data_IF_600038936869
#
_entry.id   IF_600038936869
#
_cell.length_a   1.000
_cell.length_b   1.000
_cell.length_c   1.000
_cell.angle_alpha   90.00
_cell.angle_beta   90.00
_cell.angle_gamma   90.00
#
_symmetry.space_group_name_H-M   'P 1'
#
loop_
_entity.id
_entity.type
_entity.pdbx_description
1 polymer ?
#
# COMPACT_ATOMS: atom_id res chain seq x y z
N UNK A 1 4.79 32.15 17.30
CA UNK A 1 5.05 32.01 15.62
C UNK A 1 6.12 30.85 15.41
N UNK A 2 7.77 31.21 15.62
CA UNK A 2 8.62 30.62 15.52
C UNK A 2 8.14 28.58 15.83
N UNK A 3 8.14 28.42 17.16
CA UNK A 3 7.65 27.35 17.42
C UNK A 3 6.78 26.33 17.25
N UNK A 4 5.63 26.73 16.47
CA UNK A 4 4.97 26.31 15.30
C UNK A 4 5.17 25.59 13.65
N UNK A 5 6.12 26.76 13.89
CA UNK A 5 6.74 26.57 12.12
C UNK A 5 7.56 25.71 12.37
N UNK A 6 8.53 25.46 13.34
CA UNK A 6 9.13 24.56 13.46
C UNK A 6 8.79 23.02 13.68
N UNK A 7 7.52 23.37 14.61
CA UNK A 7 7.13 21.81 14.61
C UNK A 7 5.78 20.94 13.58
N UNK A 8 5.33 22.43 12.75
CA UNK A 8 4.84 21.76 11.26
C UNK A 8 6.31 21.14 10.02
N UNK A 9 7.25 22.11 10.36
CA UNK A 9 8.86 21.37 9.69
C UNK A 9 9.34 20.23 9.79
N UNK A 10 8.87 19.97 11.01
CA UNK A 10 9.58 18.66 11.72
C UNK A 10 8.30 17.36 11.29
N UNK A 11 7.40 18.10 11.34
CA UNK A 11 6.09 16.73 11.12
C UNK A 11 6.09 16.25 9.79
N UNK A 12 5.87 17.21 8.54
CA UNK A 12 6.17 17.35 7.05
C UNK A 12 7.87 16.45 6.92
N UNK A 13 8.87 16.36 7.37
CA UNK A 13 10.06 15.93 7.44
C UNK A 13 10.29 14.88 7.58
N UNK A 14 8.86 13.83 8.83
CA UNK A 14 9.17 12.52 9.36
C UNK A 14 8.12 11.85 8.24
N UNK A 15 7.14 12.61 7.46
CA UNK A 15 6.25 12.27 6.92
C UNK A 15 7.13 11.84 5.56
N UNK A 16 8.03 12.30 4.98
CA UNK A 16 8.66 12.30 3.90
C UNK A 16 9.98 11.04 4.14
N UNK A 17 10.45 11.34 5.34
CA UNK A 17 11.52 9.95 5.56
C UNK A 17 10.47 8.67 5.65
N UNK A 18 9.32 8.71 6.19
CA UNK A 18 8.37 7.45 5.96
C UNK A 18 8.14 6.98 4.48
N UNK A 19 7.77 8.18 3.68
CA UNK A 19 7.39 8.29 2.34
C UNK A 19 8.74 7.44 1.48
N UNK A 20 10.39 7.99 1.95
CA UNK A 20 11.32 7.69 0.58
C UNK A 20 11.48 6.50 1.24
N UNK A 21 11.57 5.97 2.52
CA UNK A 21 11.51 4.43 2.77
C UNK A 21 10.40 3.24 2.46
N UNK A 22 9.10 3.87 2.18
CA UNK A 22 8.31 3.45 1.75
C UNK A 22 8.88 2.82 0.21
N UNK A 23 9.42 3.86 -0.64
CA UNK A 23 9.88 3.59 -1.78
C UNK A 23 10.54 3.33 -2.23
N UNK A 24 11.54 2.76 -1.32
CA UNK A 24 12.99 2.23 -1.17
C UNK A 24 12.38 0.71 -0.79
N UNK A 25 11.73 -0.05 0.05
CA UNK A 25 11.44 -1.06 0.36
C UNK A 25 10.44 -1.36 -0.32
N UNK A 26 9.35 -1.08 -1.04
CA UNK A 26 8.21 -1.58 -2.20
C UNK A 26 9.43 -1.74 -3.55
N UNK A 27 10.56 -0.38 -3.57
CA UNK A 27 11.23 -1.16 -4.96
C UNK A 27 12.15 -2.48 -4.96
N UNK A 28 12.51 -2.61 -3.57
CA UNK A 28 13.22 -3.69 -3.36
C UNK A 28 12.86 -4.82 -3.39
N UNK A 29 11.24 -4.83 -2.41
CA UNK A 29 10.52 -6.25 -2.91
C UNK A 29 9.98 -6.22 -4.33
N UNK A 30 9.56 -5.62 -5.16
CA UNK A 30 9.49 -5.70 -7.03
C UNK A 30 10.45 -6.07 -7.61
N UNK A 31 11.67 -5.30 -7.18
CA UNK A 31 12.94 -6.20 -7.40
C UNK A 31 13.17 -7.64 -7.48
N UNK A 32 13.24 -8.20 -6.15
CA UNK A 32 13.22 -9.44 -5.86
C UNK A 32 12.05 -10.15 -6.19
N UNK A 33 10.59 -10.33 -6.02
CA UNK A 33 9.88 -10.93 -6.87
C UNK A 33 10.01 -10.93 -8.12
N UNK A 34 10.05 -9.80 -9.25
CA UNK A 34 10.36 -9.83 -10.60
C UNK A 34 11.35 -10.64 -10.51
N UNK A 35 12.32 -10.76 -10.31
CA UNK A 35 13.98 -11.59 -10.87
C UNK A 35 13.12 -12.67 -10.25
N UNK A 36 12.65 -13.51 -9.17
CA UNK A 36 12.73 -14.69 -8.38
C UNK A 36 11.14 -15.17 -9.18
N UNK A 37 10.27 -14.00 -10.03
CA UNK A 37 8.90 -14.79 -10.90
C UNK A 37 9.62 -15.31 -12.06
N UNK A 38 10.63 -14.35 -12.89
CA UNK A 38 11.28 -14.37 -13.63
C UNK A 38 11.81 -15.91 -14.00
N UNK A 39 13.28 -16.15 -13.25
CA UNK A 39 13.59 -17.26 -13.06
C UNK A 39 13.05 -18.14 -13.16
N UNK A 40 11.84 -18.66 -11.91
CA UNK A 40 10.93 -19.58 -12.14
C UNK A 40 9.64 -19.88 -13.19
N UNK A 41 9.55 -18.59 -13.67
CA UNK A 41 8.33 -18.74 -14.81
C UNK A 41 6.41 -18.50 -13.63
N UNK A 42 6.66 -18.04 -13.14
CA UNK A 42 6.17 -17.89 -11.50
C UNK A 42 5.04 -16.71 -12.00
N UNK A 43 3.96 -16.82 -13.06
CA UNK A 43 3.46 -15.32 -13.36
C UNK A 43 2.35 -14.70 -12.07
N UNK A 44 2.16 -15.66 -10.67
CA UNK A 44 1.83 -15.26 -9.77
C UNK A 44 2.89 -13.65 -8.77
N UNK A 45 4.14 -14.59 -8.77
CA UNK A 45 5.02 -13.72 -8.06
C UNK A 45 5.37 -12.01 -8.94
N UNK A 46 5.45 -12.55 -10.19
CA UNK A 46 5.81 -11.07 -11.50
C UNK A 46 4.41 -10.60 -10.91
N UNK A 47 3.35 -10.65 -10.57
CA UNK A 47 1.78 -10.05 -10.85
C UNK A 47 2.21 -9.24 -9.11
N UNK A 48 2.55 -9.92 -8.43
CA UNK A 48 2.72 -9.27 -6.52
C UNK A 48 4.05 -8.24 -6.78
N UNK A 49 5.20 -8.71 -7.70
CA UNK A 49 6.15 -7.79 -8.05
C UNK A 49 5.51 -6.36 -8.47
N UNK A 50 4.87 -6.33 -9.91
CA UNK A 50 4.36 -5.49 -10.04
C UNK A 50 3.55 -4.77 -9.51
N UNK A 51 2.84 -4.92 -8.15
CA UNK A 51 1.83 -4.26 -7.92
C UNK A 51 2.72 -3.65 -6.64
N UNK A 52 4.12 -4.38 -5.80
CA UNK A 52 5.07 -3.32 -5.04
C UNK A 52 5.47 -2.44 -5.69
N UNK A 53 5.68 -2.84 -7.25
CA UNK A 53 6.07 -1.41 -8.42
C UNK A 53 4.87 -0.65 -7.78
N UNK A 54 3.85 -0.38 -7.68
CA UNK A 54 2.92 -0.02 -7.78
C UNK A 54 2.50 1.05 -7.00
N UNK A 55 3.16 0.25 -5.39
CA UNK A 55 3.00 0.96 -4.06
C UNK A 55 4.31 1.67 -3.56
N UNK A 56 5.35 1.50 -4.63
CA UNK A 56 6.37 1.99 -4.41
C UNK A 56 6.22 3.52 -5.35
N UNK A 57 5.58 3.58 -6.06
CA UNK A 57 4.50 5.05 -6.84
C UNK A 57 3.63 5.48 -6.19
N UNK A 58 2.45 4.49 -5.16
CA UNK A 58 2.24 5.44 -4.35
C UNK A 58 2.36 6.08 -3.00
N UNK A 59 3.98 6.00 -2.52
CA UNK A 59 4.74 6.05 -1.83
C UNK A 59 5.49 7.38 -2.44
N UNK A 60 5.79 7.40 -3.63
CA UNK A 60 6.18 8.73 -4.47
C UNK A 60 5.35 9.52 -4.44
N UNK A 61 4.57 9.68 -4.52
CA UNK A 61 3.35 10.48 -4.48
C UNK A 61 3.31 10.89 -3.12
N UNK A 62 3.36 10.13 -2.15
CA UNK A 62 3.17 10.79 -0.74
C UNK A 62 4.47 11.43 -0.87
N UNK A 63 5.62 11.42 -0.95
CA UNK A 63 7.09 11.85 -0.75
C UNK A 63 6.91 13.30 -1.89
N UNK A 64 6.23 13.34 -2.28
CA UNK A 64 6.01 14.55 -3.51
C UNK A 64 4.99 15.61 -2.39
N UNK A 65 4.22 15.14 -2.32
CA UNK A 65 3.00 15.73 -1.04
C UNK A 65 3.80 16.44 -0.03
N UNK A 66 4.14 15.52 0.57
CA UNK A 66 4.87 16.70 1.28
C UNK A 66 6.07 17.42 1.45
N UNK A 67 6.86 17.25 0.24
CA UNK A 67 8.38 17.88 -0.45
C UNK A 67 7.39 19.39 -0.65
N UNK A 68 6.39 19.22 -1.72
CA UNK A 68 5.71 20.35 -2.31
C UNK A 68 5.19 20.93 -0.92
N UNK A 69 4.76 20.18 -0.07
CA UNK A 69 4.10 21.18 1.24
C UNK A 69 4.66 21.76 2.12
N UNK A 70 6.02 21.76 2.13
CA UNK A 70 7.24 22.52 2.96
C UNK A 70 7.72 23.20 2.10
N UNK A 71 7.30 23.75 0.76
CA UNK A 71 7.80 25.22 -0.29
C UNK A 71 7.22 26.16 0.36
N UNK A 72 7.94 27.07 1.00
CA UNK A 72 7.72 28.46 1.28
C UNK A 72 6.48 28.76 0.03
N UNK A 73 5.93 29.81 0.65
CA UNK A 73 5.51 30.92 -0.21
C UNK A 73 6.28 31.72 -1.11
N UNK A 74 5.93 31.69 -2.33
CA UNK A 74 5.86 32.62 -3.51
C UNK A 74 5.21 33.34 -4.12
N UNK A 75 4.91 34.43 -4.97
CA UNK A 75 4.97 35.36 -5.87
C UNK A 75 3.21 34.64 -6.58
N UNK A 76 3.42 33.93 -7.03
CA UNK A 76 2.73 32.69 -7.84
C UNK A 76 1.27 32.11 -6.60
N UNK A 77 2.05 31.54 -5.88
CA UNK A 77 1.27 30.69 -4.07
C UNK A 77 1.61 31.57 -2.90
N UNK A 78 0.61 32.54 -2.71
CA UNK A 78 0.93 33.61 -1.49
C UNK A 78 0.65 33.09 0.04
N UNK A 79 -0.22 31.88 -0.39
CA UNK A 79 -0.52 30.60 0.92
C UNK A 79 0.04 29.54 0.81
N UNK A 80 1.17 29.57 0.27
CA UNK A 80 2.01 28.63 0.19
C UNK A 80 1.31 27.30 -0.32
N UNK A 81 2.02 26.03 -0.48
CA UNK A 81 1.81 25.26 -1.01
C UNK A 81 1.11 23.90 0.16
N UNK A 82 0.92 24.31 1.07
CA UNK A 82 0.28 23.07 1.93
C UNK A 82 -0.79 22.58 1.41
N UNK A 83 -1.67 23.18 0.59
CA UNK A 83 -2.87 21.79 -0.11
C UNK A 83 -2.32 20.63 -0.74
N UNK A 84 -1.24 20.58 -1.12
CA UNK A 84 -0.58 19.86 -2.23
C UNK A 84 -0.27 18.74 -1.19
N UNK A 85 -0.53 18.54 0.28
CA UNK A 85 -0.64 17.24 0.70
C UNK A 85 -1.76 16.57 0.64
N UNK A 86 -2.96 17.35 0.40
CA UNK A 86 -4.21 16.93 0.19
C UNK A 86 -4.98 16.60 -0.84
N UNK A 87 -4.04 17.50 -1.86
CA UNK A 87 -4.13 17.00 -3.68
C UNK A 87 -3.63 15.47 -3.56
N UNK A 88 -2.48 15.28 -3.16
CA UNK A 88 -1.23 13.89 -3.17
C UNK A 88 -3.10 13.02 -2.26
N UNK A 89 -3.31 13.31 -1.64
CA UNK A 89 -4.05 12.34 -0.67
C UNK A 89 -4.97 11.50 -1.40
N UNK A 90 -5.54 12.94 -1.82
CA UNK A 90 -6.94 11.88 -3.08
C UNK A 90 -6.41 11.53 -4.56
N UNK A 91 -5.14 11.77 -4.62
CA UNK A 91 -4.49 10.84 -5.53
C UNK A 91 -4.47 9.49 -5.15
N UNK A 92 -3.95 9.22 -4.16
CA UNK A 92 -3.93 7.96 -3.00
C UNK A 92 -4.81 7.64 -2.82
N UNK A 93 -5.84 8.19 -2.53
CA UNK A 93 -7.43 7.28 -2.05
C UNK A 93 -7.90 7.08 -3.41
N UNK A 94 -7.57 7.79 -4.73
CA UNK A 94 -7.74 7.03 -5.86
C UNK A 94 -7.24 5.78 -6.27
N UNK A 95 -6.03 5.49 -6.26
CA UNK A 95 -4.95 4.14 -5.92
C UNK A 95 -5.71 3.10 -5.87
N UNK A 96 -6.24 3.61 -3.85
CA UNK A 96 -6.77 2.25 -3.52
C UNK A 96 -8.26 1.92 -3.43
N UNK A 97 -8.91 2.52 -4.18
CA UNK A 97 -10.32 2.69 -4.85
C UNK A 97 -9.98 1.35 -5.95
N UNK A 98 -9.19 2.08 -6.93
CA UNK A 98 -8.67 1.69 -8.06
C UNK A 98 -8.05 -0.07 -7.69
N UNK A 99 -7.22 -0.54 -6.72
CA UNK A 99 -6.38 -1.51 -6.08
C UNK A 99 -8.01 -2.24 -4.96
N UNK A 100 -9.00 -1.85 -5.07
CA UNK A 100 -9.55 -2.42 -3.96
C UNK A 100 -10.79 -3.21 -5.26
N UNK A 101 -11.29 -2.19 -6.28
CA UNK A 101 -12.06 -2.92 -7.43
C UNK A 101 -11.07 -4.05 -8.19
N UNK A 102 -10.25 -3.99 -8.13
CA UNK A 102 -9.07 -5.16 -8.93
C UNK A 102 -8.90 -6.34 -8.27
N UNK A 103 -8.72 -6.40 -6.51
CA UNK A 103 -8.97 -7.03 -5.71
C UNK A 103 -10.38 -8.20 -5.38
N UNK A 104 -11.10 -7.03 -5.71
CA UNK A 104 -12.32 -7.51 -5.49
C UNK A 104 -13.08 -8.44 -7.07
N UNK A 105 -12.50 -7.95 -8.43
CA UNK A 105 -12.89 -8.85 -9.17
C UNK A 105 -12.15 -10.15 -8.90
N UNK A 106 -10.81 -9.49 -8.92
CA UNK A 106 -9.74 -11.12 -8.89
C UNK A 106 -10.14 -12.01 -7.41
N UNK A 107 -10.68 -11.59 -6.53
CA UNK A 107 -11.52 -12.57 -5.32
C UNK A 107 -12.67 -13.38 -5.92
N UNK A 108 -13.44 -12.19 -6.69
CA UNK A 108 -14.72 -12.75 -6.84
C UNK A 108 -14.94 -13.97 -8.45
N UNK A 109 -13.30 -13.70 -8.85
CA UNK A 109 -13.25 -14.70 -9.69
C UNK A 109 -12.68 -16.06 -9.80
N UNK A 110 -11.98 -16.04 -8.54
CA UNK A 110 -11.65 -16.98 -7.96
C UNK A 110 -12.31 -18.03 -7.30
N UNK A 111 -13.11 -17.43 -6.73
CA UNK A 111 -14.52 -17.86 -5.67
C UNK A 111 -15.27 -19.16 -7.05
N UNK A 112 -15.48 -17.85 -8.17
CA UNK A 112 -16.14 -18.43 -9.32
C UNK A 112 -15.76 -20.11 -9.81
N UNK A 113 -14.46 -19.46 -10.26
CA UNK A 113 -13.76 -20.65 -11.04
C UNK A 113 -13.54 -22.01 -9.64
N UNK A 114 -13.62 -21.64 -8.19
CA UNK A 114 -13.65 -22.47 -7.57
C UNK A 114 -12.07 -23.77 -6.69
N UNK A 115 -12.21 -24.52 -6.00
CA UNK A 115 -11.12 -24.86 -5.66
C UNK A 115 -10.50 -25.51 -6.63
N UNK A 116 -8.88 -25.06 -7.36
CA UNK A 116 -8.11 -25.94 -8.38
C UNK A 116 -6.76 -26.10 -7.41
N UNK A 117 -6.37 -27.45 -7.74
CA UNK A 117 -5.30 -28.42 -6.88
C UNK A 117 -4.32 -27.36 -7.45
N UNK A 118 -3.58 -26.20 -5.80
CA UNK A 118 -2.44 -25.50 -6.81
C UNK A 118 -1.15 -26.37 -7.05
N UNK A 119 -0.32 -25.82 -8.31
CA UNK A 119 1.06 -26.03 -8.21
C UNK A 119 2.02 -26.45 -7.07
N UNK A 120 2.80 -27.15 -6.82
CA UNK A 120 3.59 -27.73 -5.84
C UNK A 120 4.26 -25.83 -5.70
N UNK A 121 4.15 -25.46 -4.66
CA UNK A 121 5.00 -23.83 -4.26
C UNK A 121 6.56 -24.42 -3.90
N UNK A 122 7.68 -23.75 -4.77
CA UNK A 122 9.07 -23.83 -4.19
C UNK A 122 9.27 -23.37 -3.29
N UNK A 123 10.07 -24.02 -2.22
CA UNK A 123 10.17 -23.24 -1.17
C UNK A 123 10.82 -21.72 -1.38
N UNK A 124 11.61 -21.01 -2.23
CA UNK A 124 12.17 -20.09 -2.52
C UNK A 124 10.94 -19.21 -3.07
N UNK A 125 9.91 -19.77 -3.48
CA UNK A 125 8.74 -18.81 -3.40
C UNK A 125 8.23 -18.33 -2.19
N UNK A 126 7.98 -19.69 -1.21
CA UNK A 126 7.33 -19.19 0.22
C UNK A 126 8.16 -18.33 0.95
N UNK A 127 9.34 -18.53 0.58
CA UNK A 127 10.61 -17.64 1.36
C UNK A 127 10.33 -15.86 0.86
N UNK A 128 10.00 -15.62 -0.74
CA UNK A 128 10.21 -14.45 -0.67
C UNK A 128 8.97 -14.21 -0.58
N UNK A 129 7.79 -14.75 -0.46
CA UNK A 129 5.91 -14.61 -0.35
C UNK A 129 6.44 -13.83 1.49
N UNK A 130 7.42 -14.70 1.96
CA UNK A 130 7.41 -14.18 3.73
C UNK A 130 8.27 -12.90 4.13
N UNK A 131 9.83 -12.94 3.50
CA UNK A 131 10.40 -11.78 3.47
C UNK A 131 9.20 -10.61 3.07
N UNK A 132 8.53 -10.60 1.90
CA UNK A 132 8.24 -9.46 1.32
C UNK A 132 6.88 -9.28 2.93
N UNK A 133 6.46 -10.06 3.36
CA UNK A 133 5.04 -9.91 4.48
C UNK A 133 6.21 -9.15 5.51
N UNK A 134 7.08 -9.70 5.66
CA UNK A 134 7.56 -8.88 7.10
C UNK A 134 8.16 -7.22 6.43
N UNK A 135 8.68 -7.21 5.55
CA UNK A 135 8.87 -5.51 5.19
C UNK A 135 7.59 -4.61 4.77
N UNK A 136 6.69 -5.38 4.44
CA UNK A 136 4.95 -4.54 4.40
C UNK A 136 4.24 -4.53 5.87
N UNK A 137 5.00 -5.46 7.24
CA UNK A 137 4.68 -5.19 8.09
C UNK A 137 5.45 -3.95 9.13
N UNK A 138 6.61 -4.37 8.48
CA UNK A 138 7.45 -3.26 8.97
C UNK A 138 6.96 -1.50 8.57
N UNK A 139 6.36 -1.79 7.03
CA UNK A 139 6.46 -0.44 6.66
C UNK A 139 4.96 -0.07 7.39
N UNK A 140 4.20 -0.88 7.51
CA UNK A 140 2.82 -0.61 8.26
C UNK A 140 2.81 0.30 9.54
N UNK A 141 3.93 -0.85 10.48
CA UNK A 141 4.55 -0.24 11.59
C UNK A 141 4.71 1.18 11.51
N UNK A 142 5.63 1.08 11.18
CA UNK A 142 6.81 2.40 10.70
C UNK A 142 5.62 3.75 10.83
N UNK A 143 4.68 3.51 8.99
CA UNK A 143 3.90 4.59 9.02
C UNK A 143 2.70 5.24 10.27
N UNK A 144 2.26 3.80 10.67
CA UNK A 144 1.30 4.00 11.82
C UNK A 144 1.76 4.51 12.35
N UNK A 145 2.74 4.50 13.49
CA UNK A 145 4.01 4.83 14.50
C UNK A 145 3.88 6.55 14.34
N UNK A 146 4.62 6.92 12.81
CA UNK A 146 5.18 8.25 12.17
C UNK A 146 3.79 8.81 12.24
N UNK A 147 2.38 8.39 11.84
CA UNK A 147 1.16 9.13 11.36
C UNK A 147 0.60 9.52 12.92
N UNK A 148 0.84 9.03 14.08
CA UNK A 148 0.19 9.38 15.50
C UNK A 148 1.34 10.78 15.59
N UNK A 149 2.34 11.30 15.14
CA UNK A 149 2.91 12.49 15.25
C UNK A 149 2.40 13.37 13.87
N UNK A 150 2.42 13.08 12.95
CA UNK A 150 2.20 13.35 11.19
C UNK A 150 0.41 13.70 11.48
N UNK A 151 -0.04 12.83 11.48
CA UNK A 151 -1.64 12.83 11.56
C UNK A 151 -1.97 12.97 9.79
N UNK A 152 -1.40 12.24 8.84
CA UNK A 152 -1.48 12.82 7.74
C UNK A 152 -2.51 11.60 7.04
N UNK A 153 -3.36 12.18 6.22
CA UNK A 153 -4.41 10.66 5.28
C UNK A 153 -2.85 9.86 4.33
N UNK A 154 -1.95 10.59 3.57
CA UNK A 154 -1.09 10.03 2.80
C UNK A 154 -0.36 8.70 3.46
N UNK A 155 -0.14 8.87 4.77
CA UNK A 155 0.19 7.98 6.07
C UNK A 155 -0.56 6.82 6.41
N UNK A 156 -1.72 7.14 6.50
CA UNK A 156 -3.48 6.61 6.63
C UNK A 156 -3.23 5.37 5.03
N UNK A 157 -3.13 6.11 4.19
CA UNK A 157 -3.16 5.32 3.17
C UNK A 157 -1.75 4.16 2.94
N UNK A 158 -0.60 4.61 3.20
CA UNK A 158 0.08 3.45 2.95
C UNK A 158 -0.24 3.05 4.28
N UNK A 159 -0.03 3.26 5.52
CA UNK A 159 -0.85 2.49 6.70
C UNK A 159 -1.66 0.80 6.06
N UNK A 160 -2.52 1.58 5.57
CA UNK A 160 -3.82 0.85 5.03
C UNK A 160 -3.43 -0.59 4.19
N UNK A 161 -2.62 0.10 2.87
CA UNK A 161 -2.46 -0.90 1.61
C UNK A 161 -1.20 -1.64 2.17
N UNK A 162 -0.42 -0.97 3.23
CA UNK A 162 0.79 -2.55 3.62
C UNK A 162 0.23 -3.35 4.44
N UNK A 163 -0.80 -2.95 5.35
CA UNK A 163 -1.99 -4.05 6.47
C UNK A 163 -1.94 -5.24 5.60
N UNK A 164 -2.88 -4.69 4.42
CA UNK A 164 -3.39 -5.18 3.60
C UNK A 164 -2.63 -6.53 2.89
N UNK A 165 -1.89 -6.16 2.47
CA UNK A 165 -0.85 -6.69 1.52
C UNK A 165 -0.25 -7.88 2.70
N UNK A 166 -0.30 -7.82 3.75
CA UNK A 166 0.25 -8.30 5.49
C UNK A 166 -0.95 -9.75 5.21
N UNK A 167 -2.11 -8.72 4.91
CA UNK A 167 -3.26 -10.15 5.31
C UNK A 167 -3.47 -10.99 4.27
N UNK A 168 -3.33 -10.14 3.35
CA UNK A 168 -3.01 -11.30 2.01
C UNK A 168 -2.15 -12.21 1.94
N UNK A 169 -1.23 -11.75 2.19
CA UNK A 169 -0.12 -12.49 1.80
C UNK A 169 -0.29 -13.64 3.34
N UNK A 170 -0.99 -13.39 4.26
CA UNK A 170 -1.02 -14.61 5.34
C UNK A 170 -2.47 -15.30 4.91
N UNK A 171 -3.29 -15.03 4.44
CA UNK A 171 -4.18 -15.56 3.72
C UNK A 171 -3.84 -16.88 2.35
N UNK A 172 -2.80 -15.80 1.59
CA UNK A 172 -2.18 -17.16 0.86
C UNK A 172 -1.54 -18.06 1.22
N UNK A 173 -0.59 -17.83 2.00
CA UNK A 173 0.43 -18.67 2.89
C UNK A 173 -0.70 -19.93 3.50
N UNK A 174 -1.74 -19.57 4.35
CA UNK A 174 -2.97 -20.19 5.28
C UNK A 174 -3.66 -21.33 4.07
N UNK A 175 -3.66 -20.89 2.75
CA UNK A 175 -4.49 -20.99 1.69
C UNK A 175 -3.96 -22.29 0.96
N UNK A 176 -2.59 -22.40 1.01
CA UNK A 176 -1.52 -23.27 0.43
C UNK A 176 -1.60 -24.78 1.30
N UNK A 177 -1.66 -24.63 2.55
CA UNK A 177 -1.89 -25.61 3.46
C UNK A 177 -3.09 -25.93 3.51
N UNK A 178 -4.36 -24.83 3.49
CA UNK A 178 -5.58 -26.02 4.13
C UNK A 178 -6.78 -25.94 3.27
N UNK A 179 -6.28 -25.09 1.57
CA UNK A 179 -7.19 -25.64 0.83
C UNK A 179 -7.14 -26.52 0.18
N UNK A 180 -6.36 -27.89 0.28
CA UNK A 180 -6.24 -29.15 0.19
C UNK A 180 -7.05 -29.90 0.86
N UNK A 181 -7.25 -29.49 2.27
CA UNK A 181 -7.91 -30.35 2.64
C UNK A 181 -9.63 -29.94 3.11
N UNK A 182 -9.75 -28.95 2.75
CA UNK A 182 -11.13 -28.19 2.64
C UNK A 182 -11.82 -27.85 1.41
N UNK A 183 -11.09 -28.24 0.74
CA UNK A 183 -11.35 -28.16 -1.03
C UNK A 183 -12.10 -26.54 -1.42
N UNK A 184 -11.75 -25.98 -0.55
CA UNK A 184 -12.29 -23.95 -1.00
C UNK A 184 -11.30 -23.30 -1.81
N UNK A 185 -11.56 -22.32 -2.29
CA UNK A 185 -10.85 -21.66 -2.99
C UNK A 185 -10.31 -20.29 -1.80
N UNK A 186 -9.93 -20.53 -0.49
CA UNK A 186 -9.60 -19.78 0.87
C UNK A 186 -9.13 -18.35 0.87
N UNK A 187 -7.95 -18.31 -0.35
CA UNK A 187 -7.46 -17.23 -0.49
C UNK A 187 -8.24 -16.26 -1.50
N UNK A 188 -9.09 -16.74 -2.22
CA UNK A 188 -9.78 -15.63 -2.52
C UNK A 188 -11.01 -15.27 -1.92
N UNK A 189 -11.48 -15.90 -0.97
CA UNK A 189 -12.52 -15.71 0.22
C UNK A 189 -11.95 -14.81 1.00
N UNK A 190 -10.97 -15.04 1.72
CA UNK A 190 -10.14 -14.02 2.49
C UNK A 190 -10.09 -12.66 1.56
N UNK A 191 -9.94 -12.45 0.10
CA UNK A 191 -9.76 -11.12 -0.49
C UNK A 191 -10.74 -10.02 -0.52
N UNK A 192 -11.88 -11.28 -0.53
CA UNK A 192 -13.12 -10.35 -0.46
C UNK A 192 -13.33 -9.03 0.66
N UNK A 193 -13.28 -9.49 2.10
CA UNK A 193 -13.46 -8.57 2.83
C UNK A 193 -12.13 -7.32 3.24
N UNK A 194 -11.32 -7.84 2.42
CA UNK A 194 -9.56 -6.95 2.44
C UNK A 194 -10.19 -6.33 1.38
N UNK A 195 -10.62 -6.22 0.41
CA UNK A 195 -10.95 -5.57 -0.77
C UNK A 195 -12.28 -4.35 -0.13
N UNK A 196 -12.94 -4.91 0.38
CA UNK A 196 -14.07 -3.88 1.22
C UNK A 196 -13.40 -2.59 2.24
N UNK A 197 -12.32 -3.44 2.34
CA UNK A 197 -12.37 -2.44 3.24
C UNK A 197 -11.28 -1.49 3.34
N UNK A 198 -10.32 -1.83 1.65
CA UNK A 198 -9.61 -0.82 1.22
C UNK A 198 -10.52 0.20 0.68
N UNK A 199 -11.32 -0.61 0.03
CA UNK A 199 -12.52 0.62 -0.93
C UNK A 199 -13.17 1.59 0.22
N UNK A 200 -13.69 1.25 1.28
CA UNK A 200 -14.05 1.99 2.58
C UNK A 200 -13.31 2.96 2.93
N UNK A 201 -11.93 2.54 3.13
CA UNK A 201 -10.51 3.38 3.61
C UNK A 201 -9.86 4.30 3.05
N UNK A 202 -9.69 3.96 1.14
CA UNK A 202 -9.49 4.25 0.12
C UNK A 202 -10.90 5.90 0.25
N UNK A 203 -12.29 5.55 0.52
CA UNK A 203 -13.28 6.36 0.38
C UNK A 203 -13.20 7.31 1.01
N UNK A 204 -13.09 7.10 2.44
CA UNK A 204 -13.05 7.96 3.74
C UNK A 204 -11.75 9.02 3.36
N UNK A 205 -10.76 8.47 3.01
CA UNK A 205 -9.12 9.26 2.68
C UNK A 205 -10.03 10.09 2.10
N UNK A 206 -10.53 9.92 0.28
CA UNK A 206 -10.61 10.80 -0.64
C UNK A 206 -11.71 12.28 0.13
N UNK A 207 -13.00 11.52 0.30
CA UNK A 207 -13.72 12.54 1.14
C UNK A 207 -13.47 13.40 2.39
N UNK A 208 -12.52 13.20 3.20
CA UNK A 208 -11.61 13.83 4.05
C UNK A 208 -10.72 14.98 3.54
N UNK A 209 -9.88 14.30 2.24
CA UNK A 209 -9.09 15.14 2.12
C UNK A 209 -9.71 16.20 0.86
N UNK A 210 -10.88 15.61 0.40
CA UNK A 210 -12.48 17.00 -0.82
C UNK A 210 -12.44 18.22 0.47
N UNK A 211 -13.35 17.54 1.87
CA UNK A 211 -13.11 18.17 2.62
C UNK A 211 -12.30 19.83 3.38
N UNK A 212 -11.07 18.89 3.30
CA UNK A 212 -10.41 19.90 3.55
C UNK A 212 -10.00 20.79 2.60
N UNK A 213 -9.68 20.71 1.14
CA UNK A 213 -9.72 21.36 -0.19
C UNK A 213 -10.73 22.59 -0.08
N UNK A 214 -11.82 22.05 0.09
CA UNK A 214 -12.56 23.16 0.16
C UNK A 214 -12.84 23.75 1.08
#
# INVERSE_FOLDING_TARGET
MTADMTRQENRLQKGLQTGITGIILNGLLALGKLCIGTLYGNIAILTDGVNNLTDAGTAAVAVTGFAMAQKKPDKTHPSGYSRMEYISGLFISFLLCMSAASLLKSAVTGCIAGYSLGKVVPGVVLAAVFCSSLGKLFLAVLSALTNISVKSDLLKGITADSLIDCGITAATVAAVFFSPVIRMPLDSMVCIPAAVYIGITGGKIGLDNIRKLL
#
